data_IF_328311809149
#
_entry.id   IF_328311809149
#
_cell.length_a   1.000
_cell.length_b   1.000
_cell.length_c   1.000
_cell.angle_alpha   90.00
_cell.angle_beta   90.00
_cell.angle_gamma   90.00
#
_symmetry.space_group_name_H-M   'P 1'
#
loop_
_entity.id
_entity.type
_entity.pdbx_description
1 polymer ?
#
# COMPACT_ATOMS: atom_id res chain seq x y z
N UNK A 1 -16.01 18.45 -3.72
CA UNK A 1 -14.83 17.17 -3.68
C UNK A 1 -14.34 16.83 -5.02
N UNK A 2 -12.73 17.21 -4.96
CA UNK A 2 -11.69 17.26 -6.00
C UNK A 2 -11.95 15.58 -6.31
N UNK A 3 -12.24 15.25 -7.52
CA UNK A 3 -12.23 14.15 -8.17
C UNK A 3 -10.89 13.49 -8.49
N UNK A 4 -11.03 12.13 -7.13
CA UNK A 4 -9.47 11.27 -7.39
C UNK A 4 -10.05 10.05 -8.38
N UNK A 5 -8.76 9.89 -9.38
CA UNK A 5 -8.83 9.07 -10.28
C UNK A 5 -7.33 8.26 -10.23
N UNK A 6 -6.42 8.56 -9.21
CA UNK A 6 -5.35 7.86 -9.43
C UNK A 6 -4.31 8.21 -8.40
N UNK A 7 -3.48 7.44 -7.87
CA UNK A 7 -2.73 8.00 -6.91
C UNK A 7 -1.92 9.36 -6.91
N UNK A 8 -1.76 9.92 -7.57
CA UNK A 8 -0.85 11.34 -7.44
C UNK A 8 -1.78 11.89 -6.67
N UNK A 9 -3.53 11.65 -6.88
CA UNK A 9 -4.30 12.84 -6.71
C UNK A 9 -4.52 12.97 -4.98
N UNK A 10 -4.15 11.38 -4.42
CA UNK A 10 -4.29 11.35 -3.27
C UNK A 10 -3.24 12.03 -2.69
N UNK A 11 -1.96 11.47 -3.06
CA UNK A 11 -0.43 12.17 -2.64
C UNK A 11 -0.82 13.60 -2.75
N UNK A 12 -0.88 14.63 -3.43
CA UNK A 12 -1.49 15.78 -3.85
C UNK A 12 -2.37 15.98 -2.40
N UNK A 13 -3.62 15.46 -2.29
CA UNK A 13 -4.34 15.75 -1.31
C UNK A 13 -3.64 15.70 0.05
N UNK A 14 -2.83 14.32 0.56
CA UNK A 14 -2.30 14.17 1.55
C UNK A 14 -1.21 15.55 1.63
N UNK A 15 -0.26 15.85 0.70
CA UNK A 15 0.29 16.82 1.26
C UNK A 15 -0.72 17.96 1.41
N UNK A 16 -1.66 18.43 1.14
CA UNK A 16 -2.51 19.76 1.18
C UNK A 16 -2.64 19.39 3.03
N UNK A 17 -3.21 18.62 3.56
CA UNK A 17 -3.60 18.08 4.84
C UNK A 17 -3.05 17.97 5.97
N UNK A 18 -1.71 17.09 5.57
CA UNK A 18 -0.77 16.58 6.85
C UNK A 18 0.31 17.65 6.75
N UNK A 19 0.76 17.67 8.45
CA UNK A 19 1.74 18.65 8.69
C UNK A 19 2.70 18.10 7.95
N UNK A 20 3.97 19.49 7.69
CA UNK A 20 4.98 19.02 6.62
C UNK A 20 5.92 17.82 7.42
N UNK A 21 5.88 17.92 8.19
CA UNK A 21 7.15 17.02 9.15
C UNK A 21 6.91 15.37 8.73
N UNK A 22 5.56 15.41 8.90
CA UNK A 22 4.76 13.95 8.52
C UNK A 22 4.75 13.46 7.74
N UNK A 23 4.47 14.51 6.06
CA UNK A 23 4.40 14.41 4.88
C UNK A 23 5.59 13.93 4.63
N UNK A 24 6.93 14.91 5.05
CA UNK A 24 8.36 14.87 4.82
C UNK A 24 8.97 13.36 5.04
N UNK A 25 8.48 12.75 6.02
CA UNK A 25 8.54 11.02 6.49
C UNK A 25 8.23 10.55 5.38
N UNK A 26 7.23 10.65 5.05
CA UNK A 26 6.48 9.37 4.19
C UNK A 26 6.77 9.48 2.54
N UNK A 27 7.13 10.53 2.31
CA UNK A 27 7.20 11.54 1.15
C UNK A 27 8.58 11.55 0.58
N UNK A 28 10.35 11.14 1.53
CA UNK A 28 11.40 11.43 1.22
C UNK A 28 12.03 9.75 0.85
N UNK A 29 13.00 9.92 -0.20
CA UNK A 29 13.96 9.21 -0.49
C UNK A 29 15.41 9.13 0.91
N UNK A 30 16.04 8.65 0.57
CA UNK A 30 17.79 8.38 1.06
C UNK A 30 18.87 9.49 0.30
N UNK A 31 19.20 10.03 1.28
CA UNK A 31 20.23 11.48 0.41
C UNK A 31 19.37 12.02 -0.53
N UNK A 32 20.24 11.57 -1.57
CA UNK A 32 19.79 12.67 -3.10
C UNK A 32 18.63 12.03 -3.57
N UNK A 33 18.24 10.90 -3.27
CA UNK A 33 16.71 10.76 -3.61
C UNK A 33 16.33 10.24 -4.99
N UNK A 34 17.79 9.48 -5.50
CA UNK A 34 17.76 9.19 -6.97
C UNK A 34 16.91 7.80 -7.19
N UNK A 35 17.55 6.62 -6.00
CA UNK A 35 16.76 5.33 -5.97
C UNK A 35 14.97 5.50 -5.74
N UNK A 36 14.36 6.61 -4.94
CA UNK A 36 13.20 7.05 -4.92
C UNK A 36 12.47 7.35 -6.44
N UNK A 37 13.62 8.21 -6.85
CA UNK A 37 12.94 8.67 -8.16
C UNK A 37 13.48 7.49 -9.53
N UNK A 38 14.34 6.53 -9.51
CA UNK A 38 14.44 5.63 -10.50
C UNK A 38 13.60 4.79 -10.27
N UNK A 39 13.09 4.32 -8.95
CA UNK A 39 11.90 3.79 -8.78
C UNK A 39 10.47 3.64 -9.43
N UNK A 40 10.24 5.22 -9.97
CA UNK A 40 9.21 5.00 -10.63
C UNK A 40 9.26 5.36 -11.80
N UNK A 41 10.51 5.80 -12.41
CA UNK A 41 10.63 6.60 -13.90
C UNK A 41 11.23 4.90 -14.76
N UNK A 42 12.22 3.83 -13.77
CA UNK A 42 12.26 3.19 -14.43
C UNK A 42 11.45 1.67 -14.97
N UNK A 43 9.77 2.09 -14.74
CA UNK A 43 8.74 1.69 -15.21
C UNK A 43 8.22 2.28 -16.48
N UNK A 44 8.76 3.53 -17.04
CA UNK A 44 8.36 3.92 -18.20
C UNK A 44 9.09 3.26 -19.46
N UNK A 45 10.50 2.08 -18.76
CA UNK A 45 11.23 1.58 -19.88
C UNK A 45 10.72 0.53 -20.26
N UNK A 46 9.50 0.27 -19.45
CA UNK A 46 8.90 -0.97 -19.44
C UNK A 46 7.79 -0.70 -20.61
N UNK A 47 7.80 -1.38 -22.03
CA UNK A 47 6.62 -0.97 -22.68
C UNK A 47 5.84 -2.07 -23.00
N UNK A 48 3.77 -2.26 -22.85
CA UNK A 48 3.52 -3.35 -23.40
C UNK A 48 3.33 -3.49 -24.43
N UNK A 49 3.36 -5.08 -25.09
CA UNK A 49 3.10 -5.44 -25.95
C UNK A 49 2.00 -5.71 -26.63
N UNK A 50 1.24 -5.62 -26.90
CA UNK A 50 -0.39 -6.02 -26.70
C UNK A 50 -0.61 -6.80 -28.08
N UNK A 51 -1.42 -7.74 -27.25
CA UNK A 51 -2.10 -9.30 -27.94
C UNK A 51 -3.54 -8.59 -28.20
N UNK A 52 -3.90 -8.85 -29.68
CA UNK A 52 -5.25 -8.29 -29.97
C UNK A 52 -6.12 -9.58 -30.63
N UNK A 53 -7.32 -9.16 -30.69
CA UNK A 53 -8.00 -10.31 -31.26
C UNK A 53 -8.08 -11.80 -30.12
N UNK A 54 -7.93 -10.77 -28.90
CA UNK A 54 -8.48 -12.51 -27.70
C UNK A 54 -9.82 -12.12 -27.31
N UNK A 55 -9.94 -13.19 -26.93
CA UNK A 55 -11.26 -12.71 -26.13
C UNK A 55 -11.36 -12.61 -24.10
N UNK A 56 -11.63 -11.85 -24.13
CA UNK A 56 -11.16 -11.25 -22.89
C UNK A 56 -12.72 -11.18 -21.50
N UNK A 57 -13.36 -12.26 -22.29
CA UNK A 57 -14.87 -12.44 -21.47
C UNK A 57 -14.29 -13.09 -20.11
N UNK A 58 -15.22 -13.06 -18.76
CA UNK A 58 -14.41 -13.25 -17.78
C UNK A 58 -12.91 -13.08 -17.33
N UNK A 59 -12.66 -12.33 -17.36
CA UNK A 59 -11.12 -12.13 -16.56
C UNK A 59 -11.31 -11.40 -15.20
N UNK A 60 -9.50 -12.25 -14.79
CA UNK A 60 -9.71 -11.86 -13.43
C UNK A 60 -8.21 -11.83 -13.16
N UNK A 61 -7.94 -11.20 -12.09
CA UNK A 61 -6.85 -10.44 -11.54
C UNK A 61 -6.94 -11.43 -10.56
N UNK A 62 -7.73 -12.27 -9.68
CA UNK A 62 -7.98 -13.06 -8.57
C UNK A 62 -6.52 -14.01 -8.66
N UNK A 63 -5.59 -14.53 -7.53
CA UNK A 63 -4.70 -15.50 -7.60
C UNK A 63 -4.46 -16.11 -6.82
N UNK A 64 -3.59 -17.07 -6.21
CA UNK A 64 -2.43 -17.40 -4.50
C UNK A 64 -1.80 -16.26 -4.42
N UNK A 65 -0.95 -15.84 -3.62
CA UNK A 65 -0.31 -15.23 -2.89
C UNK A 65 0.34 -16.16 -1.84
N UNK A 66 1.41 -16.94 -1.61
CA UNK A 66 2.16 -17.11 -0.49
C UNK A 66 0.66 -18.82 0.13
N UNK A 67 -0.07 -19.28 -0.77
CA UNK A 67 -0.79 -20.45 -0.62
C UNK A 67 -2.25 -19.53 -0.03
N UNK A 68 -2.47 -18.31 0.11
CA UNK A 68 -3.79 -17.58 0.57
C UNK A 68 -4.18 -17.10 -0.45
N UNK A 69 -5.66 -17.27 -1.04
CA UNK A 69 -6.50 -16.55 -2.16
C UNK A 69 -6.39 -14.96 -1.89
N UNK A 70 -6.21 -14.04 -3.45
CA UNK A 70 -6.17 -12.88 -3.17
C UNK A 70 -7.18 -12.77 -4.40
N UNK A 71 -7.66 -11.65 -4.29
CA UNK A 71 -8.27 -11.11 -5.04
C UNK A 71 -7.77 -9.91 -5.91
N UNK A 72 -6.53 -9.65 -5.96
CA UNK A 72 -5.54 -9.44 -7.40
C UNK A 72 -4.05 -9.69 -6.60
N UNK A 73 -3.09 -9.39 -7.34
CA UNK A 73 -1.17 -10.08 -6.74
C UNK A 73 -0.93 -8.58 -6.02
N UNK A 74 -1.22 -7.77 -5.38
CA UNK A 74 -0.91 -6.92 -4.39
C UNK A 74 -0.93 -7.07 -3.09
N UNK A 75 0.03 -6.51 -2.00
CA UNK A 75 -0.47 -6.43 -0.80
C UNK A 75 0.08 -4.98 -0.20
N UNK A 76 -0.75 -4.64 0.53
CA UNK A 76 -0.34 -3.16 1.70
C UNK A 76 1.19 -3.63 1.84
N UNK A 77 2.36 -2.57 1.58
CA UNK A 77 3.78 -2.90 2.29
C UNK A 77 3.75 -2.86 3.85
N UNK A 78 4.46 -3.27 4.55
CA UNK A 78 4.34 -2.42 6.01
C UNK A 78 5.42 -1.26 5.67
N UNK A 79 4.52 -0.06 6.39
CA UNK A 79 5.14 0.87 6.75
C UNK A 79 4.88 1.41 8.51
N UNK A 80 5.88 1.55 8.57
CA UNK A 80 6.11 2.64 10.13
C UNK A 80 5.06 3.89 10.40
N UNK A 81 4.70 3.90 11.72
CA UNK A 81 4.21 4.93 12.35
C UNK A 81 3.27 5.52 11.12
N UNK A 82 2.50 4.74 10.86
CA UNK A 82 0.82 5.10 9.65
C UNK A 82 -0.14 6.15 10.40
N UNK A 83 -0.21 5.86 11.95
CA UNK A 83 -0.92 6.78 12.97
C UNK A 83 -0.25 7.95 13.23
N UNK A 84 0.50 8.38 12.38
CA UNK A 84 1.11 9.63 12.55
C UNK A 84 0.37 10.64 11.14
N UNK A 85 0.07 9.74 9.87
CA UNK A 85 -0.38 9.98 8.80
C UNK A 85 -1.61 10.60 9.20
N UNK A 86 -2.42 9.54 9.80
CA UNK A 86 -3.92 9.91 9.93
C UNK A 86 -4.61 8.78 10.86
N UNK A 87 -5.04 9.20 12.13
CA UNK A 87 -5.21 8.25 13.58
C UNK A 87 -5.90 7.08 13.16
N UNK A 88 -5.53 6.04 13.39
CA UNK A 88 -5.87 4.88 13.39
C UNK A 88 -5.07 4.00 12.15
N UNK A 89 -3.74 4.59 11.74
CA UNK A 89 -3.27 4.54 10.23
C UNK A 89 -3.50 2.60 9.76
N UNK A 90 -2.91 2.00 10.69
CA UNK A 90 -2.53 0.61 10.47
C UNK A 90 -3.90 -0.22 10.37
N UNK A 91 -4.98 0.20 11.29
CA UNK A 91 -5.82 -0.34 11.19
C UNK A 91 -7.00 0.10 10.45
N UNK A 92 -6.78 1.25 9.60
CA UNK A 92 -7.78 1.27 8.85
C UNK A 92 -7.10 0.67 7.38
N UNK A 93 -5.63 0.85 6.94
CA UNK A 93 -5.15 0.05 6.22
C UNK A 93 -5.44 -1.31 5.88
N UNK A 94 -5.78 -1.79 7.29
CA UNK A 94 -6.13 -3.61 7.36
C UNK A 94 -7.27 -3.54 7.06
N UNK A 95 -8.15 -3.24 7.40
CA UNK A 95 -9.61 -2.82 7.31
C UNK A 95 -9.97 -3.08 5.67
N UNK A 96 -9.23 -1.97 5.11
CA UNK A 96 -9.12 -1.70 3.64
C UNK A 96 -9.05 -2.85 2.78
N UNK A 97 -8.03 -3.40 3.16
CA UNK A 97 -7.10 -4.41 2.81
C UNK A 97 -8.13 -5.95 2.73
N UNK A 98 -8.35 -6.22 3.91
CA UNK A 98 -9.11 -7.02 4.05
C UNK A 98 -10.57 -7.18 3.08
N UNK A 99 -11.33 -5.66 3.17
CA UNK A 99 -12.73 -5.08 2.48
C UNK A 99 -12.09 -6.14 1.16
N UNK A 100 -11.10 -5.58 0.60
CA UNK A 100 -10.96 -5.85 -0.93
C UNK A 100 -10.58 -6.88 -1.15
N UNK A 101 -9.63 -7.54 -0.12
CA UNK A 101 -9.38 -9.23 -0.14
C UNK A 101 -7.88 -9.24 -0.76
N UNK A 102 -7.31 -8.01 -0.49
CA UNK A 102 -5.47 -8.06 -0.70
C UNK A 102 -5.13 -8.50 0.78
N UNK A 103 -3.42 -8.98 1.12
CA UNK A 103 -2.88 -9.11 1.94
C UNK A 103 -3.14 -7.59 3.08
N UNK A 104 -2.79 -7.77 3.83
CA UNK A 104 -1.60 -6.52 4.42
C UNK A 104 -0.52 -7.19 5.37
N UNK A 105 0.37 -5.98 5.22
CA UNK A 105 1.76 -6.44 6.14
C UNK A 105 1.55 -5.57 7.23
N UNK A 106 1.97 -5.66 8.72
CA UNK A 106 1.84 -4.90 9.36
C UNK A 106 3.73 -4.72 10.18
N UNK A 107 3.98 -3.32 10.04
CA UNK A 107 5.24 -3.35 10.30
C UNK A 107 5.88 -3.17 11.66
N UNK A 108 6.94 -3.73 12.31
CA UNK A 108 7.65 -3.98 14.01
C UNK A 108 7.67 -1.99 14.16
N UNK A 109 7.50 -1.63 13.35
CA UNK A 109 7.64 0.30 14.03
C UNK A 109 5.89 0.87 13.37
N UNK A 110 5.27 -0.09 13.66
CA UNK A 110 3.76 0.28 14.05
C UNK A 110 3.38 1.47 15.15
N UNK A 111 2.34 2.08 14.94
CA UNK A 111 1.58 2.91 16.25
C UNK A 111 1.05 1.76 16.88
N UNK A 112 0.01 1.59 15.91
CA UNK A 112 -1.64 0.32 16.55
C UNK A 112 0.03 -0.89 16.85
N UNK A 113 -1.00 -1.21 18.08
CA UNK A 113 -0.30 -3.04 18.67
C UNK A 113 -0.73 -4.10 17.72
N UNK A 114 0.00 -5.23 17.64
CA UNK A 114 -0.77 -6.20 17.12
C UNK A 114 -2.07 -6.89 17.53
N UNK A 115 -1.89 -6.72 18.99
CA UNK A 115 -3.42 -6.63 19.34
C UNK A 115 -4.44 -6.12 18.98
N UNK A 116 -4.27 -4.58 19.08
CA UNK A 116 -5.03 -3.60 18.39
C UNK A 116 -5.76 -3.41 16.84
N UNK A 117 -4.74 -4.17 15.91
CA UNK A 117 -4.97 -4.40 14.69
C UNK A 117 -6.03 -6.09 14.36
N UNK A 118 -5.22 -6.79 15.20
CA UNK A 118 -6.23 -8.38 15.35
C UNK A 118 -7.54 -8.09 15.72
N UNK A 119 -7.40 -7.05 16.82
CA UNK A 119 -9.22 -7.08 17.04
C UNK A 119 -9.69 -6.49 16.26
N UNK A 120 -9.61 -5.56 15.44
CA UNK A 120 -10.48 -4.47 14.32
C UNK A 120 -10.05 -5.10 13.18
N UNK A 121 -9.76 -6.60 12.69
CA UNK A 121 -9.95 -7.71 11.26
C UNK A 121 -10.61 -9.01 11.83
N UNK A 122 -10.70 -9.54 10.94
CA UNK A 122 -11.80 -10.85 10.67
C UNK A 122 -10.48 -11.73 10.37
N UNK A 123 -9.50 -11.42 9.38
CA UNK A 123 -8.47 -12.48 8.91
C UNK A 123 -6.90 -12.20 9.13
N UNK A 124 -6.11 -12.65 9.38
CA UNK A 124 -5.09 -13.00 9.27
C UNK A 124 -3.99 -11.77 8.61
N UNK A 125 -3.20 -10.87 9.19
CA UNK A 125 -2.31 -10.22 8.43
C UNK A 125 -1.03 -10.84 8.63
N UNK A 126 -0.05 -10.16 7.63
CA UNK A 126 1.22 -10.84 7.80
C UNK A 126 2.07 -9.64 8.90
N UNK A 127 3.47 -9.98 9.47
CA UNK A 127 3.66 -9.25 9.78
C UNK A 127 5.44 -8.93 9.60
N UNK A 128 5.61 -7.92 9.12
CA UNK A 128 7.05 -7.62 9.36
C UNK A 128 8.09 -7.13 10.51
N UNK A 129 8.81 -8.03 10.85
CA UNK A 129 9.64 -8.13 12.14
C UNK A 129 11.15 -7.62 11.80
N UNK A 130 11.64 -7.04 12.39
CA UNK A 130 13.07 -6.49 13.26
C UNK A 130 13.45 -7.17 14.30
N UNK A 131 14.38 -7.93 14.08
CA UNK A 131 15.24 -7.78 15.14
C UNK A 131 16.09 -6.96 15.66
N UNK A 132 16.31 -6.69 16.74
CA UNK A 132 16.77 -5.29 17.41
C UNK A 132 17.93 -6.42 18.52
#
# INVERSE_FOLDING_TARGET
MEIITNIEDLRVLHQKRTPKMFYDYADSGSWTESTYRSNESDFQKIKLRQRVAVNMTNRTTKTTMVGQEVAMPVALAPTGLTGMQYADGEILAARAAEKFGVPFCLSTMSICSIEDVAERTTKPFWFQLYVM
#
